data_IF_159310211004
#
_entry.id   IF_159310211004
#
_cell.length_a   1.000
_cell.length_b   1.000
_cell.length_c   1.000
_cell.angle_alpha   90.00
_cell.angle_beta   90.00
_cell.angle_gamma   90.00
#
_symmetry.space_group_name_H-M   'P 1'
#
loop_
_entity.id
_entity.type
_entity.pdbx_description
1 polymer ?
#
# COMPACT_ATOMS: atom_id res chain seq x y z
N UNK A 1 -12.37 -13.82 19.77
CA UNK A 1 -14.04 -13.56 20.18
C UNK A 1 -14.22 -12.22 19.99
N UNK A 2 -14.45 -11.68 19.26
CA UNK A 2 -15.34 -10.28 19.12
C UNK A 2 -16.29 -9.95 20.02
N UNK A 3 -16.38 -9.52 20.38
CA UNK A 3 -17.86 -8.84 21.35
C UNK A 3 -18.20 -7.58 21.45
N UNK A 4 -19.27 -7.33 20.12
CA UNK A 4 -19.82 -6.17 20.16
C UNK A 4 -20.82 -5.22 21.43
N UNK A 5 -20.29 -4.45 22.18
CA UNK A 5 -21.25 -3.33 23.19
C UNK A 5 -20.82 -2.11 22.47
N UNK A 6 -22.03 -1.60 22.21
CA UNK A 6 -22.03 -0.13 22.68
C UNK A 6 -21.54 0.93 20.97
N UNK A 7 -21.59 -0.41 20.07
CA UNK A 7 -21.20 1.10 19.12
C UNK A 7 -19.22 1.43 19.06
N UNK A 8 -18.75 0.60 19.96
CA UNK A 8 -17.36 0.85 20.26
C UNK A 8 -16.35 -0.34 19.91
N UNK A 9 -15.50 -0.68 19.60
CA UNK A 9 -14.59 -1.33 19.36
C UNK A 9 -13.94 -1.53 20.38
N UNK A 10 -14.41 -2.38 21.62
CA UNK A 10 -13.51 -2.44 23.01
C UNK A 10 -12.14 -3.70 22.04
N UNK A 11 -11.23 -2.97 22.13
CA UNK A 11 -9.97 -3.69 21.79
C UNK A 11 -9.58 -4.45 22.98
N UNK A 12 -9.90 -5.40 23.54
CA UNK A 12 -8.97 -6.51 24.83
C UNK A 12 -7.22 -6.71 24.15
N UNK A 13 -7.08 -6.34 25.11
CA UNK A 13 -5.02 -6.09 25.16
C UNK A 13 -4.50 -7.71 24.66
N UNK A 14 -5.29 -8.24 23.00
CA UNK A 14 -4.19 -9.35 22.89
C UNK A 14 -3.41 -9.03 21.70
N UNK A 15 -2.20 -8.63 21.88
CA UNK A 15 -1.33 -8.48 21.01
C UNK A 15 -1.12 -9.30 19.56
N UNK A 16 -2.72 -8.64 19.17
CA UNK A 16 -2.92 -9.58 17.64
C UNK A 16 -1.11 -9.41 16.82
N UNK A 17 -0.60 -10.27 15.96
CA UNK A 17 0.39 -10.07 15.16
C UNK A 17 0.08 -8.93 13.81
N UNK A 18 1.14 -7.98 13.59
CA UNK A 18 0.52 -7.25 12.32
C UNK A 18 0.35 -5.49 13.32
N UNK A 19 0.27 -4.88 11.73
CA UNK A 19 0.36 -3.54 11.72
C UNK A 19 -0.74 -2.96 12.88
N UNK A 20 -1.23 -1.91 13.51
CA UNK A 20 -2.27 -1.40 14.05
C UNK A 20 -2.44 0.01 14.33
N UNK A 21 -3.31 0.64 13.59
CA UNK A 21 -3.28 2.36 13.98
C UNK A 21 -4.36 1.95 14.67
N UNK A 22 -4.11 3.62 15.88
CA UNK A 22 -4.94 3.86 16.95
C UNK A 22 -5.55 5.11 16.86
N UNK A 23 -6.32 5.59 16.95
CA UNK A 23 -7.17 6.79 16.90
C UNK A 23 -6.40 7.68 15.72
N UNK A 24 -5.96 7.47 14.68
CA UNK A 24 -4.54 7.87 14.01
C UNK A 24 -5.51 9.23 13.28
N UNK A 25 -5.10 10.19 13.72
CA UNK A 25 -5.47 11.52 13.34
C UNK A 25 -4.51 12.07 12.12
N UNK A 26 -4.57 12.16 10.83
CA UNK A 26 -3.55 13.01 10.01
C UNK A 26 -3.92 14.28 10.02
N UNK A 27 -2.74 15.19 9.50
CA UNK A 27 -3.23 16.83 9.10
C UNK A 27 -1.94 16.99 8.24
N UNK A 28 -2.10 17.88 7.48
CA UNK A 28 -0.97 18.56 7.01
C UNK A 28 -1.59 19.86 6.67
N UNK A 29 -0.50 21.26 7.40
CA UNK A 29 -1.04 22.40 8.12
C UNK A 29 -2.05 22.16 9.23
N UNK A 30 -3.17 23.38 8.56
CA UNK A 30 -4.51 23.54 9.61
C UNK A 30 -5.38 22.45 9.15
N UNK A 31 -5.15 21.62 7.79
CA UNK A 31 -5.82 20.68 7.20
C UNK A 31 -5.98 19.53 7.92
N UNK A 32 -7.44 19.13 8.62
CA UNK A 32 -7.29 17.41 9.09
C UNK A 32 -7.79 16.84 7.59
N UNK A 33 -6.78 15.69 7.66
CA UNK A 33 -7.22 15.22 6.25
C UNK A 33 -8.27 13.22 6.88
N UNK A 34 -7.45 12.70 7.87
CA UNK A 34 -8.41 12.00 8.57
C UNK A 34 -8.34 11.88 10.12
N UNK A 35 -9.57 11.90 10.91
CA UNK A 35 -9.37 11.88 11.94
C UNK A 35 -9.52 10.77 12.74
N UNK A 36 -9.55 10.37 13.66
CA UNK A 36 -9.46 9.04 14.92
C UNK A 36 -9.63 7.71 14.13
N UNK A 37 -9.06 7.54 13.10
CA UNK A 37 -8.59 6.43 11.98
C UNK A 37 -8.24 5.21 13.41
N UNK A 38 -9.02 3.98 13.49
CA UNK A 38 -8.65 2.71 13.91
C UNK A 38 -8.35 1.60 12.84
N UNK A 39 -7.76 1.49 12.30
CA UNK A 39 -7.38 0.06 11.18
C UNK A 39 -6.59 -0.94 12.26
N UNK A 40 -6.73 -2.09 11.56
CA UNK A 40 -5.58 -3.37 12.05
C UNK A 40 -5.35 -3.92 10.85
N UNK A 41 -4.25 -4.10 10.20
CA UNK A 41 -3.82 -4.86 8.83
C UNK A 41 -4.04 -6.30 9.34
N UNK A 42 -5.06 -7.28 8.34
CA UNK A 42 -4.94 -8.44 8.91
C UNK A 42 -4.34 -9.25 8.37
N UNK A 43 -3.06 -10.33 8.77
CA UNK A 43 -2.26 -11.38 7.90
C UNK A 43 -3.23 -11.45 6.68
N UNK A 44 -2.80 -11.96 5.02
CA UNK A 44 -3.47 -12.87 4.28
C UNK A 44 -4.31 -11.47 3.41
N UNK A 45 -4.52 -9.93 3.96
CA UNK A 45 -5.16 -9.10 3.37
C UNK A 45 -5.01 -8.30 2.07
N UNK A 46 -5.01 -8.07 1.20
CA UNK A 46 -5.49 -6.61 0.35
C UNK A 46 -5.96 -5.90 0.58
N UNK A 47 -5.36 -4.69 1.23
CA UNK A 47 -6.56 -3.36 1.80
C UNK A 47 -6.06 -2.60 0.39
N UNK A 48 -7.21 -2.13 -0.15
CA UNK A 48 -7.20 -0.99 -0.90
C UNK A 48 -7.34 0.48 -0.68
N UNK A 49 -6.41 1.50 -0.89
CA UNK A 49 -6.80 3.14 -0.06
C UNK A 49 -7.37 3.64 -1.53
N UNK A 50 -8.60 4.56 -1.14
CA UNK A 50 -9.34 4.75 -2.52
C UNK A 50 -9.16 6.65 -1.80
N UNK A 51 -9.15 7.27 -2.94
CA UNK A 51 -9.52 9.16 -2.21
C UNK A 51 -9.04 9.94 -3.33
N UNK A 52 -9.61 11.14 -3.15
CA UNK A 52 -9.26 12.22 -4.62
C UNK A 52 -8.01 12.04 -4.03
N UNK A 53 -7.37 13.70 -5.20
CA UNK A 53 -5.91 13.96 -4.71
C UNK A 53 -5.98 14.50 -3.31
N UNK A 54 -4.68 14.65 -2.92
CA UNK A 54 -4.67 15.11 -1.36
C UNK A 54 -5.37 14.51 0.04
N UNK A 55 -6.14 13.64 -0.92
CA UNK A 55 -7.00 13.26 0.71
C UNK A 55 -6.08 12.56 1.68
N UNK A 56 -4.61 12.53 1.42
CA UNK A 56 -4.06 11.95 2.69
C UNK A 56 -3.37 10.38 2.70
N UNK A 57 -3.74 10.00 1.33
CA UNK A 57 -3.56 8.61 0.78
C UNK A 57 -1.48 8.25 1.18
N UNK A 58 -1.24 9.11 0.84
CA UNK A 58 0.47 9.29 0.98
C UNK A 58 0.96 9.46 2.34
N UNK A 59 -0.07 9.99 3.01
CA UNK A 59 0.60 11.04 4.44
C UNK A 59 0.24 9.46 5.19
N UNK A 60 -0.66 9.16 4.69
CA UNK A 60 -1.34 7.55 5.20
C UNK A 60 -0.27 6.42 5.62
N UNK A 61 0.03 6.49 4.23
CA UNK A 61 1.07 4.99 3.98
C UNK A 61 2.67 5.56 4.80
N UNK A 62 3.13 6.67 4.53
CA UNK A 62 4.14 7.26 5.52
C UNK A 62 4.20 6.99 6.70
N UNK A 63 3.21 7.54 7.49
CA UNK A 63 3.05 7.13 9.07
C UNK A 63 2.35 5.84 9.43
N UNK A 64 1.88 4.95 8.00
CA UNK A 64 2.27 3.21 8.55
C UNK A 64 3.44 2.71 8.70
N UNK A 65 4.18 3.36 8.10
CA UNK A 65 5.74 3.10 7.45
C UNK A 65 6.27 3.46 8.96
N UNK A 66 6.38 4.60 9.31
CA UNK A 66 6.98 5.27 10.35
C UNK A 66 7.75 6.12 10.00
N UNK A 67 7.64 6.66 8.42
CA UNK A 67 8.72 7.43 8.17
C UNK A 67 8.17 8.88 8.64
N UNK A 68 7.01 8.79 8.73
CA UNK A 68 6.03 10.61 9.59
C UNK A 68 5.25 10.14 10.37
N UNK A 69 5.23 11.08 11.87
CA UNK A 69 4.26 11.52 13.25
C UNK A 69 3.06 11.29 12.66
N UNK A 70 2.31 10.98 13.14
CA UNK A 70 0.61 11.13 13.08
C UNK A 70 0.58 12.16 13.53
N UNK A 71 -0.79 13.20 13.72
CA UNK A 71 -0.96 14.28 14.46
C UNK A 71 -1.29 13.97 15.85
N UNK A 72 -2.34 13.02 16.37
CA UNK A 72 -2.68 12.25 17.24
C UNK A 72 -3.09 10.73 16.78
N UNK A 73 -2.75 9.83 17.81
CA UNK A 73 -2.74 8.31 18.16
C UNK A 73 -2.06 8.31 17.65
N UNK A 74 -1.50 6.62 17.24
CA UNK A 74 -0.04 5.68 17.43
C UNK A 74 -0.46 4.62 16.37
N UNK A 75 0.90 4.12 15.55
CA UNK A 75 1.07 3.08 15.41
C UNK A 75 1.70 2.25 16.04
N UNK A 76 1.19 0.73 16.28
CA UNK A 76 2.03 -0.25 16.88
C UNK A 76 2.85 -1.90 15.56
N UNK A 77 3.70 -1.94 15.57
CA UNK A 77 3.74 -3.03 14.89
C UNK A 77 3.90 -4.48 15.95
N UNK A 78 3.22 -5.65 15.61
CA UNK A 78 3.39 -6.38 16.87
C UNK A 78 3.25 -6.00 18.67
N UNK A 79 2.58 -5.16 18.36
CA UNK A 79 2.25 -4.82 19.52
C UNK A 79 2.80 -3.28 19.95
N UNK A 80 3.87 -3.61 19.28
CA UNK A 80 5.40 -2.32 20.16
C UNK A 80 4.94 -0.87 19.28
N UNK A 81 4.77 0.25 19.51
CA UNK A 81 5.13 2.08 19.77
C UNK A 81 6.12 1.60 18.67
N UNK A 82 5.89 2.30 16.93
CA UNK A 82 6.13 1.75 15.87
C UNK A 82 7.66 2.90 15.88
N UNK A 83 7.31 4.20 16.28
CA UNK A 83 8.21 4.80 16.70
C UNK A 83 9.95 4.45 17.77
N UNK A 84 9.40 3.85 18.86
CA UNK A 84 10.31 2.85 19.75
C UNK A 84 11.35 1.62 18.72
N UNK A 85 10.97 1.22 17.74
CA UNK A 85 11.67 0.39 16.74
C UNK A 85 12.65 0.83 16.26
N UNK A 86 14.12 0.58 15.88
CA UNK A 86 15.00 0.68 15.33
C UNK A 86 14.34 1.05 13.64
N UNK A 87 15.01 1.72 12.89
CA UNK A 87 14.62 2.13 11.12
C UNK A 87 15.07 0.15 10.95
N UNK A 88 16.19 0.01 10.58
CA UNK A 88 15.93 -1.79 10.35
C UNK A 88 15.19 -2.47 10.79
N UNK A 89 14.63 -2.46 12.17
CA UNK A 89 13.65 -3.51 12.60
C UNK A 89 12.23 -3.28 11.61
N UNK A 90 12.08 -2.02 11.80
CA UNK A 90 11.06 -1.34 10.59
C UNK A 90 10.85 -2.23 9.38
N UNK A 91 12.42 -1.67 8.91
CA UNK A 91 12.14 -2.03 7.36
C UNK A 91 12.80 -3.83 6.85
N UNK A 92 13.32 -4.09 7.85
CA UNK A 92 12.37 -6.20 7.41
C UNK A 92 10.86 -6.30 7.30
N UNK A 93 10.65 -5.26 8.07
CA UNK A 93 9.07 -6.10 8.39
C UNK A 93 8.38 -5.18 7.38
N UNK A 94 8.27 -3.95 7.18
CA UNK A 94 7.96 -2.99 6.76
C UNK A 94 8.30 -2.65 5.11
N UNK A 95 7.59 -2.86 4.21
CA UNK A 95 8.29 -2.42 2.44
C UNK A 95 7.53 -1.33 2.43
N UNK A 96 7.95 -0.12 1.82
CA UNK A 96 7.36 1.22 1.35
C UNK A 96 7.93 1.21 -0.21
N UNK A 97 6.53 0.99 -1.28
CA UNK A 97 6.83 1.75 -2.37
C UNK A 97 6.01 2.77 -2.17
N UNK A 98 7.11 4.30 -2.69
CA UNK A 98 6.44 5.32 -2.46
C UNK A 98 6.29 5.89 -3.35
N UNK A 99 5.05 7.41 -3.76
CA UNK A 99 5.15 7.81 -5.06
C UNK A 99 6.30 8.51 -5.73
N UNK A 100 6.42 8.21 -7.03
CA UNK A 100 7.33 9.13 -7.62
C UNK A 100 8.88 8.52 -7.61
N UNK A 101 9.53 8.95 -8.39
CA UNK A 101 11.70 8.86 -8.25
C UNK A 101 11.93 9.71 -7.42
N UNK A 102 13.01 9.12 -6.16
CA UNK A 102 13.54 10.56 -5.73
C UNK A 102 14.41 11.05 -5.94
N UNK A 103 14.88 10.12 -7.39
CA UNK A 103 16.10 10.36 -8.09
C UNK A 103 17.38 9.89 -7.68
N UNK A 104 18.72 9.87 -8.23
CA UNK A 104 19.89 10.15 -6.76
C UNK A 104 20.50 8.21 -6.83
N UNK A 105 20.03 7.72 -7.51
CA UNK A 105 20.98 6.18 -7.76
C UNK A 105 21.69 5.85 -8.55
N UNK A 106 22.93 5.81 -8.44
CA UNK A 106 23.95 5.74 -9.37
C UNK A 106 24.70 4.47 -9.75
N UNK A 107 24.32 3.59 -10.02
CA UNK A 107 24.35 1.72 -10.07
C UNK A 107 23.30 1.27 -11.38
N UNK A 108 23.65 -0.19 -11.45
CA UNK A 108 22.53 -0.84 -12.34
C UNK A 108 21.22 -1.01 -11.82
N UNK A 109 20.83 -1.41 -12.99
CA UNK A 109 19.43 -2.21 -12.25
C UNK A 109 19.33 -3.05 -11.09
N UNK A 110 20.28 -3.98 -11.62
CA UNK A 110 20.76 -5.40 -10.18
C UNK A 110 21.44 -4.66 -8.78
N UNK A 111 22.03 -3.66 -8.64
CA UNK A 111 22.60 -2.82 -7.67
C UNK A 111 21.43 -2.32 -6.92
N UNK A 112 20.70 -1.46 -7.51
CA UNK A 112 19.13 -1.31 -7.40
C UNK A 112 18.46 -2.27 -6.59
N UNK A 113 18.03 -2.95 -7.66
CA UNK A 113 17.51 -4.43 -7.02
C UNK A 113 17.84 -4.62 -5.67
N UNK A 114 19.42 -4.98 -5.61
CA UNK A 114 19.83 -5.57 -4.49
C UNK A 114 19.63 -4.87 -3.13
N UNK A 115 19.60 -3.19 -3.14
CA UNK A 115 19.32 -2.78 -1.98
C UNK A 115 17.89 -3.18 -0.95
N UNK A 116 17.40 -3.91 -1.99
CA UNK A 116 16.03 -4.40 -1.12
C UNK A 116 16.37 -5.18 0.11
N UNK A 117 17.49 -6.42 0.34
CA UNK A 117 18.43 -6.90 1.26
C UNK A 117 18.92 -5.67 2.03
N UNK A 118 18.96 -4.89 1.83
CA UNK A 118 19.60 -3.89 2.81
C UNK A 118 18.98 -3.90 4.41
N UNK A 119 18.26 -4.23 4.75
CA UNK A 119 17.58 -4.40 6.03
C UNK A 119 18.28 -5.44 6.88
N UNK A 120 18.85 -6.33 6.07
CA UNK A 120 18.81 -8.30 6.58
C UNK A 120 20.94 -8.10 6.21
N UNK A 121 21.46 -7.01 5.71
CA UNK A 121 23.05 -7.12 5.66
C UNK A 121 22.99 -7.42 3.96
N UNK A 122 24.28 -7.48 4.14
CA UNK A 122 24.91 -7.45 2.70
C UNK A 122 24.34 -8.53 2.08
N UNK A 123 24.09 -9.85 2.18
CA UNK A 123 23.36 -10.64 1.25
C UNK A 123 22.87 -10.63 0.37
N UNK A 124 22.55 -10.05 -0.86
CA UNK A 124 21.50 -10.25 -2.15
C UNK A 124 20.84 -11.46 -2.27
N UNK A 125 21.08 -12.50 -1.68
CA UNK A 125 20.66 -13.44 -2.32
C UNK A 125 20.56 -13.62 -3.77
N UNK A 126 20.06 -14.67 -4.16
CA UNK A 126 19.63 -14.75 -6.14
C UNK A 126 18.61 -13.77 -6.04
N UNK A 127 19.27 -13.09 -6.78
CA UNK A 127 18.23 -11.70 -7.72
C UNK A 127 17.56 -12.58 -9.17
N UNK A 128 18.07 -13.22 -9.56
CA UNK A 128 17.61 -13.94 -10.62
C UNK A 128 15.76 -13.63 -10.73
N UNK A 129 15.25 -14.75 -9.66
CA UNK A 129 13.83 -14.69 -9.91
C UNK A 129 13.20 -13.49 -9.83
N UNK A 130 13.48 -12.58 -9.06
CA UNK A 130 12.76 -11.29 -9.03
C UNK A 130 13.08 -10.28 -10.61
N UNK A 131 14.08 -10.10 -10.89
CA UNK A 131 14.67 -9.74 -12.20
C UNK A 131 13.84 -10.32 -13.20
N UNK A 132 13.67 -11.43 -13.38
CA UNK A 132 12.81 -12.31 -14.52
C UNK A 132 11.25 -12.05 -13.99
N UNK A 133 10.72 -12.15 -12.97
CA UNK A 133 9.33 -11.96 -12.77
C UNK A 133 9.20 -10.55 -12.90
N UNK A 134 10.31 -9.55 -13.02
CA UNK A 134 9.23 -7.98 -13.47
C UNK A 134 9.97 -7.81 -15.15
N UNK A 135 10.43 -9.01 -15.87
CA UNK A 135 11.12 -8.77 -17.42
C UNK A 135 12.48 -7.61 -16.92
N UNK A 136 13.26 -8.06 -16.04
CA UNK A 136 14.73 -7.01 -15.60
C UNK A 136 15.61 -7.63 -16.07
N UNK A 137 16.02 -8.77 -16.87
CA UNK A 137 16.90 -9.49 -16.55
C UNK A 137 18.24 -9.34 -17.76
N UNK A 138 17.22 -8.41 -19.02
CA UNK A 138 18.27 -7.84 -19.75
C UNK A 138 18.97 -6.59 -19.84
N UNK A 139 18.45 -6.04 -18.27
CA UNK A 139 18.20 -4.56 -18.05
C UNK A 139 18.88 -4.53 -16.89
N UNK A 140 19.40 -5.77 -16.39
CA UNK A 140 20.02 -5.95 -14.96
C UNK A 140 21.19 -5.00 -14.72
N UNK A 141 22.20 -5.02 -16.04
CA UNK A 141 23.35 -4.59 -16.08
C UNK A 141 23.34 -2.71 -16.46
N UNK A 142 22.41 -2.36 -16.79
CA UNK A 142 22.10 -1.18 -17.55
C UNK A 142 22.46 -0.23 -16.03
N UNK A 143 22.82 1.24 -16.51
CA UNK A 143 22.67 2.60 -15.40
C UNK A 143 20.68 2.22 -15.47
N UNK A 144 20.26 2.35 -14.18
CA UNK A 144 19.20 2.89 -13.95
C UNK A 144 18.64 3.71 -14.22
N UNK A 145 19.38 5.13 -13.86
CA UNK A 145 19.00 6.32 -14.98
C UNK A 145 18.97 6.55 -16.29
N UNK A 146 19.24 5.14 -17.18
CA UNK A 146 18.35 5.48 -18.61
C UNK A 146 17.01 4.54 -18.56
N UNK A 147 16.56 4.44 -17.67
CA UNK A 147 15.37 3.34 -17.75
C UNK A 147 14.18 4.77 -18.06
N UNK A 148 13.16 3.63 -18.95
CA UNK A 148 12.33 4.32 -18.96
C UNK A 148 11.17 4.48 -17.69
N UNK A 149 10.34 5.24 -17.45
CA UNK A 149 9.68 5.23 -16.10
C UNK A 149 8.76 3.61 -15.94
N UNK A 150 8.40 3.28 -16.71
CA UNK A 150 7.65 1.92 -16.29
C UNK A 150 8.82 0.68 -16.51
N UNK A 151 9.71 0.72 -17.26
CA UNK A 151 10.85 -0.25 -16.34
C UNK A 151 11.26 0.18 -15.05
N UNK A 152 11.75 1.39 -14.79
CA UNK A 152 12.03 2.01 -13.07
C UNK A 152 11.42 1.79 -12.44
N UNK A 153 9.88 1.90 -12.77
CA UNK A 153 8.62 1.34 -11.69
C UNK A 153 8.62 -0.11 -11.57
N UNK A 154 9.20 -0.86 -12.78
CA UNK A 154 9.07 -2.25 -12.32
C UNK A 154 10.33 -2.58 -11.44
N UNK A 155 11.78 -1.86 -11.87
CA UNK A 155 12.55 -2.14 -10.87
C UNK A 155 12.54 -1.89 -9.42
N UNK A 156 11.43 -0.99 -9.14
CA UNK A 156 11.09 -0.86 -7.66
C UNK A 156 10.16 -1.61 -7.00
N UNK A 157 9.41 -1.90 -8.10
CA UNK A 157 8.68 -3.06 -7.51
C UNK A 157 9.54 -4.58 -6.95
N UNK A 158 10.48 -4.96 -8.08
CA UNK A 158 11.68 -5.88 -8.00
C UNK A 158 12.56 -5.78 -6.98
N UNK A 159 12.77 -4.57 -6.33
CA UNK A 159 13.52 -4.33 -4.81
C UNK A 159 12.58 -4.66 -3.81
N UNK A 160 11.21 -4.45 -3.70
CA UNK A 160 10.33 -4.47 -2.64
C UNK A 160 10.06 -6.48 -2.94
N UNK A 161 10.05 -6.46 -3.98
CA UNK A 161 9.62 -8.27 -3.66
C UNK A 161 10.97 -8.86 -2.94
N UNK A 162 12.50 -8.42 -3.20
CA UNK A 162 13.18 -9.07 -2.67
C UNK A 162 13.79 -8.63 -1.47
N UNK A 163 13.22 -7.25 -0.88
CA UNK A 163 13.14 -7.02 0.54
C UNK A 163 12.25 -8.04 1.24
N UNK A 164 11.11 -8.22 0.67
CA UNK A 164 10.09 -9.66 1.35
C UNK A 164 9.58 -8.81 2.41
N UNK A 165 8.51 -7.94 2.50
CA UNK A 165 8.31 -7.94 3.45
C UNK A 165 7.10 -8.46 4.44
N UNK A 166 6.80 -8.65 5.16
CA UNK A 166 5.27 -9.32 5.95
C UNK A 166 3.81 -8.07 5.41
N UNK A 167 4.81 -6.75 5.80
CA UNK A 167 3.39 -5.73 5.24
C UNK A 167 4.07 -4.96 4.16
N UNK A 168 3.59 -4.82 2.81
CA UNK A 168 4.13 -4.34 1.93
C UNK A 168 2.86 -3.04 1.32
N UNK A 169 3.84 -1.54 1.71
CA UNK A 169 2.61 -0.32 1.61
C UNK A 169 3.01 -0.18 -0.03
N UNK A 170 2.20 -0.06 -0.95
CA UNK A 170 2.38 0.88 -2.06
C UNK A 170 1.61 2.09 -2.66
N UNK A 171 2.05 3.34 -2.51
CA UNK A 171 1.71 4.47 -3.10
C UNK A 171 1.31 4.49 -5.08
N UNK A 172 0.36 4.38 -5.44
CA UNK A 172 -0.17 4.28 -6.79
C UNK A 172 0.52 3.33 -7.62
N UNK A 173 0.77 2.04 -7.21
CA UNK A 173 1.83 1.28 -7.75
C UNK A 173 1.56 1.03 -9.39
N UNK A 174 0.43 1.37 -9.96
CA UNK A 174 -0.25 0.76 -10.94
C UNK A 174 0.48 1.97 -12.33
N UNK A 175 0.58 3.51 -11.52
CA UNK A 175 1.16 4.39 -11.96
C UNK A 175 2.41 3.97 -13.54
N UNK A 176 2.22 4.19 -14.85
CA UNK A 176 3.44 4.02 -15.24
C UNK A 176 3.48 2.57 -15.80
N UNK A 177 2.55 1.64 -15.66
CA UNK A 177 2.64 0.39 -15.73
C UNK A 177 1.65 0.30 -16.99
N UNK A 178 2.14 -0.54 -18.03
CA UNK A 178 1.16 -1.07 -18.96
C UNK A 178 -0.28 -2.02 -18.21
N UNK A 179 -1.01 -2.26 -18.99
CA UNK A 179 -2.23 -3.47 -18.57
C UNK A 179 -1.15 -5.02 -18.50
N UNK A 180 -0.33 -4.97 -19.15
CA UNK A 180 0.12 -6.44 -18.43
C UNK A 180 1.01 -6.12 -17.24
N UNK A 181 2.19 -5.07 -17.13
CA UNK A 181 2.29 -5.46 -15.95
C UNK A 181 1.57 -5.02 -14.85
N UNK A 182 0.17 -4.20 -14.89
CA UNK A 182 -0.49 -3.78 -13.93
C UNK A 182 -1.07 -5.54 -13.42
N UNK A 183 -1.44 -6.20 -13.92
CA UNK A 183 -2.27 -7.40 -13.87
C UNK A 183 -0.78 -8.21 -12.97
N UNK A 184 0.02 -8.17 -13.43
CA UNK A 184 1.43 -9.11 -12.92
C UNK A 184 1.51 -8.65 -11.57
N UNK A 185 1.68 -6.95 -11.14
CA UNK A 185 1.57 -5.95 -10.23
C UNK A 185 0.57 -7.26 -9.25
N UNK A 186 -0.80 -6.68 -9.64
CA UNK A 186 -1.88 -6.93 -8.16
C UNK A 186 -1.96 -8.50 -8.46
N UNK A 187 -1.58 -9.78 -9.33
CA UNK A 187 -1.44 -11.10 -9.03
C UNK A 187 -0.09 -11.60 -8.01
N UNK A 188 0.73 -10.49 -8.28
CA UNK A 188 2.13 -10.61 -7.20
C UNK A 188 1.40 -10.27 -5.53
N UNK A 189 0.85 -9.28 -5.74
CA UNK A 189 0.13 -8.24 -4.19
C UNK A 189 -1.07 -9.83 -3.78
N UNK A 190 -1.89 -10.17 -4.53
CA UNK A 190 -2.50 -11.51 -4.29
C UNK A 190 -1.57 -12.55 -3.32
N UNK A 191 -0.63 -12.96 -4.17
CA UNK A 191 -0.23 -13.78 -4.20
C UNK A 191 1.26 -13.68 -2.44
N UNK A 192 1.64 -12.22 -2.09
CA UNK A 192 2.13 -12.41 -0.91
C UNK A 192 1.35 -12.05 0.01
N UNK A 193 -0.26 -12.07 0.03
CA UNK A 193 -1.84 -12.20 0.71
C UNK A 193 -1.87 -13.64 1.20
N UNK A 194 -2.24 -14.46 -0.22
CA UNK A 194 -2.36 -15.54 0.13
C UNK A 194 -0.98 -16.43 0.71
N UNK A 195 0.32 -16.00 0.70
CA UNK A 195 1.09 -16.33 1.62
C UNK A 195 1.36 -15.99 2.84
N UNK A 196 0.43 -14.96 3.92
CA UNK A 196 -0.07 -14.51 4.89
C UNK A 196 0.80 -12.74 4.71
N UNK A 197 1.04 -12.35 3.94
CA UNK A 197 1.68 -11.02 4.33
C UNK A 197 0.20 -10.35 4.51
N UNK A 198 0.36 -8.92 4.51
CA UNK A 198 -0.49 -8.04 4.60
C UNK A 198 0.06 -7.12 3.37
N UNK A 199 -1.02 -6.64 2.17
CA UNK A 199 -0.50 -5.57 1.29
C UNK A 199 -2.02 -4.64 1.22
N UNK A 200 -0.93 -3.26 1.04
CA UNK A 200 -1.64 -1.87 1.04
C UNK A 200 -1.52 -1.37 0.01
N UNK A 201 -2.68 -1.12 -1.08
CA UNK A 201 -2.22 -0.41 -1.95
C UNK A 201 -3.30 1.02 -2.27
N UNK A 202 -2.51 1.83 -2.54
CA UNK A 202 -3.43 3.03 -2.78
C UNK A 202 -3.62 2.99 -4.50
N UNK A 203 -5.28 3.30 -4.59
CA UNK A 203 -5.52 2.83 -6.21
C UNK A 203 -6.68 4.52 -6.71
N UNK A 204 -6.69 4.41 -8.02
CA UNK A 204 -7.38 5.49 -8.26
C UNK A 204 -8.79 5.07 -8.97
N UNK A 205 -8.92 3.38 -9.66
CA UNK A 205 -9.84 2.94 -10.06
C UNK A 205 -10.48 1.55 -9.43
N UNK A 206 -11.63 2.18 -8.97
CA UNK A 206 -12.30 1.60 -8.20
C UNK A 206 -12.75 -0.03 -8.44
N UNK A 207 -12.71 -0.43 -9.90
CA UNK A 207 -12.70 -1.59 -10.38
C UNK A 207 -11.29 -2.41 -10.44
N UNK A 208 -10.37 -1.91 -10.24
CA UNK A 208 -9.14 -3.00 -9.84
C UNK A 208 -9.28 -2.93 -8.23
N UNK A 209 -10.14 -2.20 -7.51
CA UNK A 209 -10.32 -2.55 -5.81
C UNK A 209 -11.28 -3.73 -5.70
N UNK A 210 -12.47 -3.44 -6.59
CA UNK A 210 -13.30 -4.35 -6.30
C UNK A 210 -13.09 -5.90 -6.80
N UNK A 211 -11.81 -5.84 -7.12
CA UNK A 211 -11.73 -7.35 -8.03
C UNK A 211 -10.53 -7.79 -7.43
N UNK A 212 -9.46 -6.85 -6.45
CA UNK A 212 -8.50 -7.32 -6.26
C UNK A 212 -8.09 -7.24 -4.60
N UNK A 213 -8.96 -6.13 -4.23
CA UNK A 213 -8.88 -6.21 -2.53
C UNK A 213 -9.79 -6.50 -1.64
N UNK A 214 -9.92 -7.07 -0.80
CA UNK A 214 -10.39 -8.15 0.29
C UNK A 214 -11.39 -6.96 1.40
N UNK A 215 -10.60 -5.95 1.72
CA UNK A 215 -10.86 -4.82 2.16
C UNK A 215 -10.73 -3.29 1.44
N UNK A 216 -11.45 -2.20 1.58
CA UNK A 216 -10.77 -0.65 0.99
C UNK A 216 -11.20 -0.03 2.48
N UNK A 217 -10.50 1.14 2.35
CA UNK A 217 -10.49 2.07 3.22
C UNK A 217 -10.87 3.53 2.47
N UNK A 218 -12.08 4.19 2.01
CA UNK A 218 -12.35 5.63 1.29
C UNK A 218 -11.49 6.47 2.39
N UNK A 219 -10.73 7.82 1.53
CA UNK A 219 -10.51 9.24 2.64
C UNK A 219 -10.75 10.23 1.85
N UNK A 220 -11.75 10.81 2.93
CA UNK A 220 -12.47 12.14 1.64
C UNK A 220 -11.50 12.79 2.15
N UNK A 221 -10.72 13.44 2.81
CA UNK A 221 -9.61 14.00 2.60
C UNK A 221 -9.95 15.12 3.88
N UNK A 222 -11.04 15.51 4.59
CA UNK A 222 -11.63 16.10 5.08
C UNK A 222 -11.85 15.97 6.97
N UNK A 223 -11.19 14.71 7.50
CA UNK A 223 -11.19 14.07 8.31
C UNK A 223 -11.83 12.88 8.50
N UNK A 224 -13.14 12.52 7.59
CA UNK A 224 -14.26 11.94 7.60
C UNK A 224 -13.24 10.49 6.43
N UNK A 225 -13.61 9.11 7.03
CA UNK A 225 -12.64 7.83 6.34
C UNK A 225 -14.41 6.83 6.38
N UNK A 226 -14.40 5.82 5.45
CA UNK A 226 -15.00 4.80 5.53
C UNK A 226 -14.08 3.48 5.49
N UNK A 227 -14.71 2.78 6.74
CA UNK A 227 -13.47 1.20 6.17
C UNK A 227 -14.46 -0.02 5.92
N UNK A 228 -14.47 -0.82 4.85
CA UNK A 228 -15.57 -1.83 4.42
C UNK A 228 -15.33 -2.81 3.87
N UNK A 229 -15.72 -3.85 3.20
CA UNK A 229 -15.67 -4.31 2.18
C UNK A 229 -15.36 -4.12 0.88
N UNK A 230 -15.51 -4.22 -0.28
CA UNK A 230 -15.51 -3.38 -1.84
C UNK A 230 -17.32 -3.93 -2.25
N UNK A 231 -17.93 -4.69 -1.65
CA UNK A 231 -19.33 -4.82 -1.94
C UNK A 231 -20.14 -3.66 -0.98
N UNK A 232 -19.47 -3.22 0.12
CA UNK A 232 -20.38 -2.70 0.92
C UNK A 232 -19.99 -0.82 0.57
N UNK A 233 -18.83 -0.75 0.35
CA UNK A 233 -17.90 0.56 -0.30
C UNK A 233 -18.45 1.02 -1.34
N UNK A 234 -18.21 0.24 -2.82
CA UNK A 234 -18.46 0.64 -3.84
C UNK A 234 -19.68 0.64 -4.39
N UNK A 235 -20.48 1.92 -3.54
CA UNK A 235 -21.82 1.98 -4.04
C UNK A 235 -21.95 3.32 -5.00
N UNK A 236 -22.71 3.45 -5.91
CA UNK A 236 -22.75 4.88 -6.59
C UNK A 236 -22.79 6.12 -5.58
N UNK A 237 -23.23 6.13 -4.50
CA UNK A 237 -23.63 7.19 -4.05
C UNK A 237 -22.20 7.28 -2.93
N UNK A 238 -21.92 6.52 -2.59
CA UNK A 238 -20.33 6.30 -1.91
C UNK A 238 -19.06 6.72 -2.94
N UNK A 239 -18.99 6.59 -4.11
CA UNK A 239 -18.08 6.78 -5.24
C UNK A 239 -18.61 8.68 -5.61
N UNK A 240 -19.66 9.34 -5.82
CA UNK A 240 -20.07 10.36 -5.50
C UNK A 240 -19.33 11.23 -4.56
N UNK A 241 -19.60 10.92 -3.36
CA UNK A 241 -19.01 11.32 -1.86
C UNK A 241 -17.65 11.47 -1.88
N UNK A 242 -16.76 10.22 -2.62
CA UNK A 242 -15.60 10.83 -2.24
C UNK A 242 -14.86 11.20 -3.23
N UNK A 243 -15.44 11.04 -4.38
CA UNK A 243 -14.52 12.08 -5.82
C UNK A 243 -15.74 13.08 -6.72
N UNK A 244 -16.95 13.30 -6.21
CA UNK A 244 -17.58 14.33 -6.61
C UNK A 244 -19.02 13.46 -7.89
N UNK A 245 -19.91 14.72 -8.21
CA UNK A 245 -20.76 14.01 -8.89
C UNK A 245 -20.41 13.66 -10.22
N UNK A 246 -21.26 12.83 -10.58
CA UNK A 246 -21.04 12.49 -11.86
C UNK A 246 -20.03 10.96 -11.85
N UNK A 247 -19.20 10.53 -11.01
CA UNK A 247 -18.74 9.71 -11.06
C UNK A 247 -19.40 8.06 -11.05
N UNK A 248 -20.24 8.51 -10.36
CA UNK A 248 -21.45 7.06 -10.27
C UNK A 248 -21.47 6.65 -11.63
N UNK A 249 -21.96 7.72 -12.70
CA UNK A 249 -22.33 7.33 -14.00
C UNK A 249 -21.39 6.71 -14.72
N UNK A 250 -19.51 6.78 -14.75
CA UNK A 250 -18.39 5.99 -14.96
C UNK A 250 -18.33 4.96 -14.33
N UNK A 251 -18.95 4.41 -13.01
CA UNK A 251 -18.92 3.26 -12.30
C UNK A 251 -20.33 2.39 -13.20
N UNK A 252 -20.79 3.15 -13.67
CA UNK A 252 -21.96 2.09 -13.89
C UNK A 252 -21.88 1.21 -15.47
N UNK A 253 -20.92 2.40 -15.89
CA UNK A 253 -20.95 1.87 -17.35
C UNK A 253 -19.78 0.83 -17.29
N UNK A 254 -18.90 0.36 -16.49
CA UNK A 254 -17.74 -0.46 -16.23
C UNK A 254 -18.58 -1.46 -15.69
N UNK A 255 -19.37 -1.43 -15.28
CA UNK A 255 -20.39 -3.09 -14.56
C UNK A 255 -20.87 -3.52 -15.87
N UNK A 256 -20.89 -3.42 -17.12
CA UNK A 256 -21.51 -3.69 -18.29
C UNK A 256 -20.14 -5.06 -18.70
N UNK A 257 -18.86 -4.79 -17.95
CA UNK A 257 -17.28 -5.53 -18.70
C UNK A 257 -17.57 -6.11 -17.43
N UNK A 258 -18.13 -7.40 -17.67
CA UNK A 258 -17.85 -8.90 -16.82
C UNK A 258 -16.63 -9.19 -17.24
N UNK A 259 -15.66 -9.57 -16.45
CA UNK A 259 -14.39 -10.86 -16.68
C UNK A 259 -14.86 -11.36 -17.62
N UNK A 260 -14.14 -11.85 -18.62
CA UNK A 260 -14.11 -13.01 -19.68
C UNK A 260 -13.26 -14.26 -18.95
#
# INVERSE_FOLDING_TARGET
MLGFVNGRLHFMESLAPGLTALQLTLRTGDRTLMESLDLALEPGEVLGILGANGAGKSTLLNVLAGLAAPAQGRVTLDGHALETLAPLTRAQRIGLLPQGDEGGFFGSVADFVALGRYPFGHDSGDLTPHLATWELTELAPRPLATLSGGERQRARLAQLAVQAPCIALLDEPLTHLDPAHQARLLAWARREADAGHSVVLTLHDPNWAACHCDRLLFLHGDGRWQLGTPADLLTPDSLEALYGSGTAALWRRNERVQPV
#
